data_IF_953352245661
#
_entry.id   IF_953352245661
#
_cell.length_a   1.000
_cell.length_b   1.000
_cell.length_c   1.000
_cell.angle_alpha   90.00
_cell.angle_beta   90.00
_cell.angle_gamma   90.00
#
_symmetry.space_group_name_H-M   'P 1'
#
loop_
_entity.id
_entity.type
_entity.pdbx_description
1 polymer ?
#
# COMPACT_ATOMS: atom_id res chain seq x y z
N UNK A 1 15.19 8.65 -0.34
CA UNK A 1 14.38 7.21 -0.33
C UNK A 1 14.41 7.04 1.07
N UNK A 2 13.68 6.90 1.84
CA UNK A 2 13.19 6.21 3.21
C UNK A 2 14.13 5.02 3.84
N UNK A 3 14.18 4.48 2.16
CA UNK A 3 14.35 2.79 2.66
C UNK A 3 16.48 2.11 2.48
N UNK A 4 16.53 3.54 2.06
CA UNK A 4 18.07 3.61 1.61
C UNK A 4 18.95 4.16 3.25
N UNK A 5 18.40 4.03 3.70
CA UNK A 5 18.64 4.33 5.42
C UNK A 5 17.92 3.02 6.70
N UNK A 6 17.52 2.14 6.28
CA UNK A 6 17.43 0.95 6.23
C UNK A 6 18.87 -0.03 6.29
N UNK A 7 19.55 0.21 7.70
CA UNK A 7 20.82 -0.40 7.87
C UNK A 7 20.66 -1.63 8.61
N UNK A 8 21.17 -2.57 9.07
CA UNK A 8 21.36 -4.04 9.78
C UNK A 8 22.94 -3.60 10.44
N UNK A 9 22.70 -3.55 11.53
CA UNK A 9 24.25 -3.65 12.46
C UNK A 9 24.85 -5.00 12.15
N UNK A 10 26.31 -4.87 12.26
CA UNK A 10 26.97 -6.26 11.72
C UNK A 10 26.70 -7.32 13.01
N UNK A 11 27.05 -7.05 14.09
CA UNK A 11 26.27 -7.77 15.09
C UNK A 11 24.83 -8.16 15.54
N UNK A 12 24.24 -7.61 14.64
CA UNK A 12 22.59 -8.09 14.63
C UNK A 12 22.65 -8.86 13.26
N UNK A 13 23.34 -8.69 12.13
CA UNK A 13 23.04 -10.03 11.09
C UNK A 13 23.87 -11.19 11.06
N UNK A 14 24.99 -11.07 12.33
CA UNK A 14 25.74 -12.30 12.60
C UNK A 14 25.27 -13.20 13.82
N UNK A 15 23.80 -12.14 14.76
CA UNK A 15 23.14 -13.19 15.92
C UNK A 15 21.89 -13.28 15.12
N UNK A 16 21.47 -13.10 14.27
CA UNK A 16 19.89 -13.17 13.60
C UNK A 16 20.02 -13.92 12.80
N UNK A 17 18.36 -14.23 11.82
CA UNK A 17 18.34 -14.78 10.91
C UNK A 17 17.66 -13.09 10.23
N UNK A 18 18.83 -12.99 8.94
CA UNK A 18 18.44 -11.63 8.42
C UNK A 18 17.30 -11.96 7.30
N UNK A 19 16.99 -13.02 6.89
CA UNK A 19 15.68 -13.80 6.18
C UNK A 19 14.72 -13.40 7.17
N UNK A 20 14.23 -13.96 8.29
CA UNK A 20 13.25 -13.64 9.49
C UNK A 20 13.07 -12.51 9.63
N UNK A 21 13.94 -11.48 9.79
CA UNK A 21 14.12 -9.91 9.96
C UNK A 21 13.03 -9.59 9.02
N UNK A 22 14.05 -9.29 7.59
CA UNK A 22 13.11 -9.00 5.81
C UNK A 22 11.73 -9.48 5.88
N UNK A 23 11.65 -10.83 6.35
CA UNK A 23 10.11 -11.19 6.23
C UNK A 23 9.16 -10.55 7.25
N UNK A 24 9.86 -10.14 8.24
CA UNK A 24 8.64 -9.61 9.39
C UNK A 24 9.02 -7.99 9.23
N UNK A 25 9.90 -7.46 8.45
CA UNK A 25 9.89 -6.23 7.60
C UNK A 25 8.82 -5.78 6.98
N UNK A 26 8.78 -6.93 6.19
CA UNK A 26 7.52 -6.92 4.76
C UNK A 26 5.89 -6.90 5.31
N UNK A 27 6.21 -7.82 6.58
CA UNK A 27 5.01 -7.90 7.22
C UNK A 27 4.56 -6.40 8.13
N UNK A 28 5.37 -5.78 8.28
CA UNK A 28 4.94 -4.99 8.90
C UNK A 28 4.80 -3.13 8.20
N UNK A 29 4.91 -3.48 7.11
CA UNK A 29 4.43 -2.42 6.08
C UNK A 29 2.62 -2.04 6.05
N UNK A 30 2.94 -0.84 6.16
CA UNK A 30 1.76 0.08 5.96
C UNK A 30 1.19 -0.11 4.46
N UNK A 31 0.66 -1.77 4.05
CA UNK A 31 0.20 -1.54 2.94
C UNK A 31 -0.76 -0.50 2.11
N UNK A 32 -1.34 -0.12 2.73
CA UNK A 32 -2.87 0.69 2.16
C UNK A 32 -1.88 2.27 2.24
N UNK A 33 -0.47 2.48 2.13
CA UNK A 33 0.07 3.84 2.24
C UNK A 33 0.76 3.23 0.52
N UNK A 34 0.22 4.13 -0.82
CA UNK A 34 0.65 2.91 -1.82
C UNK A 34 2.20 3.45 -2.57
N UNK A 35 1.84 5.11 -1.86
CA UNK A 35 3.46 5.78 -2.58
C UNK A 35 4.59 5.01 -1.77
N UNK A 36 4.06 4.48 -0.58
CA UNK A 36 5.36 3.76 0.33
C UNK A 36 5.23 1.91 -0.91
N UNK A 37 4.28 1.47 -0.72
CA UNK A 37 4.16 0.56 -1.32
C UNK A 37 4.96 0.39 -3.08
N UNK A 38 4.48 1.67 -3.66
CA UNK A 38 4.91 1.87 -5.36
C UNK A 38 6.01 1.54 -5.47
N UNK A 39 7.30 1.87 -4.44
CA UNK A 39 8.81 2.05 -4.68
C UNK A 39 9.42 0.46 -4.42
N UNK A 40 8.58 -0.09 -3.92
CA UNK A 40 9.01 -2.16 -3.40
C UNK A 40 8.61 -2.60 -4.94
N UNK A 41 7.51 -1.92 -5.71
CA UNK A 41 7.22 -3.17 -6.62
C UNK A 41 8.02 -2.63 -8.07
N UNK A 42 8.24 -1.03 -8.15
CA UNK A 42 9.37 -0.24 -9.00
C UNK A 42 10.71 -0.92 -8.69
N UNK A 43 11.26 -0.75 -7.48
CA UNK A 43 12.86 -1.67 -7.91
C UNK A 43 12.75 -3.10 -7.82
N UNK A 44 12.05 -3.81 -7.20
CA UNK A 44 12.19 -5.17 -7.68
C UNK A 44 11.30 -5.70 -8.34
N UNK A 45 10.29 -5.32 -9.24
CA UNK A 45 9.47 -5.95 -9.98
C UNK A 45 9.50 -4.98 -11.52
N UNK A 46 10.12 -3.73 -11.35
CA UNK A 46 10.25 -3.19 -12.28
C UNK A 46 8.26 -2.26 -13.09
N UNK A 47 7.84 -3.02 -11.82
CA UNK A 47 6.14 -2.07 -12.05
C UNK A 47 6.22 -0.74 -11.26
N UNK A 48 5.32 0.14 -11.58
CA UNK A 48 4.88 1.45 -11.34
C UNK A 48 3.24 1.37 -11.52
N UNK A 49 2.84 2.23 -10.23
CA UNK A 49 1.52 2.07 -10.09
C UNK A 49 0.63 3.01 -10.83
N UNK A 50 -0.21 2.84 -11.02
CA UNK A 50 -0.78 3.80 -12.10
C UNK A 50 -1.89 4.34 -11.07
N UNK A 51 -1.53 5.42 -9.88
CA UNK A 51 -2.55 5.65 -8.92
C UNK A 51 -3.00 7.35 -9.53
N UNK A 52 -5.00 6.72 -9.52
CA UNK A 52 -5.53 7.94 -9.46
C UNK A 52 -5.72 8.70 -8.42
N UNK A 53 -6.29 10.07 -7.96
CA UNK A 53 -6.83 10.88 -7.56
C UNK A 53 -7.97 10.50 -6.68
N UNK A 54 -8.65 9.41 -7.37
CA UNK A 54 -9.82 8.73 -6.83
C UNK A 54 -9.90 7.84 -5.89
N UNK A 55 -8.70 6.93 -6.15
CA UNK A 55 -8.29 6.12 -6.01
C UNK A 55 -7.45 6.56 -4.23
N UNK A 56 -7.09 7.50 -3.74
CA UNK A 56 -6.18 8.25 -2.90
C UNK A 56 -7.30 8.83 -1.52
N UNK A 57 -8.89 9.31 -2.76
CA UNK A 57 -9.56 9.67 -2.04
C UNK A 57 -10.30 8.39 -1.07
N UNK A 58 -10.39 7.34 -1.79
CA UNK A 58 -10.77 5.91 -1.13
C UNK A 58 -10.05 5.20 -0.30
N UNK A 59 -8.91 5.56 -0.24
CA UNK A 59 -8.20 5.76 0.85
C UNK A 59 -7.95 6.28 2.15
N UNK A 60 -8.14 7.75 2.18
CA UNK A 60 -8.53 8.47 2.93
C UNK A 60 -9.37 8.07 3.76
N UNK A 61 -10.93 7.97 2.59
CA UNK A 61 -12.37 7.35 3.38
C UNK A 61 -11.88 6.05 4.46
N UNK A 62 -11.28 5.16 4.07
CA UNK A 62 -10.96 4.50 4.44
C UNK A 62 -10.08 4.64 5.90
N UNK A 63 -9.10 5.63 5.83
CA UNK A 63 -8.31 6.14 7.32
C UNK A 63 -9.65 6.09 8.30
N UNK A 64 -10.64 6.97 7.82
CA UNK A 64 -11.66 7.91 8.65
C UNK A 64 -12.58 6.78 8.77
N UNK A 65 -13.06 5.58 8.27
CA UNK A 65 -13.77 4.53 8.84
C UNK A 65 -12.50 3.67 10.07
N UNK A 66 -11.22 3.28 9.30
CA UNK A 66 -10.35 2.57 10.37
C UNK A 66 -9.86 3.04 11.47
N UNK A 67 -9.59 4.62 11.42
CA UNK A 67 -8.51 5.05 12.31
C UNK A 67 -9.06 6.44 13.19
N UNK A 68 -10.74 6.89 12.80
CA UNK A 68 -11.28 7.57 13.13
C UNK A 68 -13.20 7.16 13.36
N UNK A 69 -13.35 6.45 13.64
CA UNK A 69 -14.51 5.52 13.77
C UNK A 69 -15.55 5.94 12.47
N UNK A 70 -15.45 6.14 11.92
CA UNK A 70 -16.04 6.73 10.46
C UNK A 70 -16.25 8.15 10.97
N UNK A 71 -15.32 9.13 11.23
CA UNK A 71 -15.68 10.44 11.44
C UNK A 71 -14.04 10.95 10.96
N UNK A 72 -14.35 12.25 10.13
CA UNK A 72 -13.29 13.19 9.63
C UNK A 72 -12.53 13.31 10.56
N UNK A 73 -11.47 13.57 9.88
CA UNK A 73 -10.67 14.64 11.24
C UNK A 73 -11.32 15.98 11.99
N UNK A 74 -11.72 16.11 11.48
CA UNK A 74 -12.84 17.58 12.24
C UNK A 74 -13.96 17.26 12.64
N UNK A 75 -13.95 15.85 12.79
CA UNK A 75 -14.82 15.14 13.80
C UNK A 75 -16.47 15.25 13.14
N UNK A 76 -16.72 14.88 11.68
CA UNK A 76 -17.86 14.93 10.69
C UNK A 76 -18.14 14.09 10.41
N UNK A 77 -19.36 13.19 10.90
CA UNK A 77 -19.81 11.32 10.28
C UNK A 77 -19.26 11.88 8.91
N UNK A 78 -19.08 10.84 8.52
CA UNK A 78 -18.17 10.05 7.17
C UNK A 78 -20.20 8.81 6.98
N UNK A 79 -21.11 9.25 5.84
CA UNK A 79 -22.20 8.31 5.63
C UNK A 79 -21.40 8.03 3.97
N UNK A 80 -22.02 6.81 4.04
CA UNK A 80 -21.37 6.37 3.02
C UNK A 80 -22.68 5.20 1.85
N UNK A 81 -23.58 5.12 0.85
CA UNK A 81 -24.02 5.05 0.03
C UNK A 81 -23.58 3.55 -1.00
N UNK A 82 -24.46 2.80 -1.11
CA UNK A 82 -24.09 1.66 -1.71
C UNK A 82 -22.88 2.18 -2.94
N UNK A 83 -23.85 3.12 -3.68
CA UNK A 83 -23.17 3.68 -4.93
C UNK A 83 -21.56 3.79 -4.56
N UNK A 84 -21.42 4.64 -3.36
CA UNK A 84 -20.17 5.07 -3.00
C UNK A 84 -19.35 3.13 -2.52
N UNK A 85 -20.07 2.50 -2.28
CA UNK A 85 -19.16 1.11 -2.25
C UNK A 85 -19.00 0.90 -3.41
N UNK A 86 -19.94 0.82 -4.85
CA UNK A 86 -19.44 0.51 -6.26
C UNK A 86 -18.73 1.14 -6.76
N UNK A 87 -18.56 2.22 -6.82
CA UNK A 87 -17.63 3.53 -7.44
C UNK A 87 -16.25 2.54 -7.12
N UNK A 88 -16.25 2.80 -5.47
CA UNK A 88 -15.06 2.14 -4.70
C UNK A 88 -14.39 0.75 -5.11
N UNK A 89 -15.23 0.02 -5.66
CA UNK A 89 -15.17 -1.70 -6.01
C UNK A 89 -14.67 -1.03 -8.00
N UNK A 90 -15.27 -0.35 -8.70
CA UNK A 90 -14.66 -0.02 -9.62
C UNK A 90 -13.59 0.85 -9.52
N UNK A 91 -12.80 0.93 -8.86
CA UNK A 91 -11.88 2.23 -8.96
C UNK A 91 -10.83 1.33 -8.41
N UNK A 92 -11.03 -0.04 -7.53
CA UNK A 92 -9.89 -0.87 -7.61
C UNK A 92 -9.72 -1.98 -8.34
N UNK A 93 -10.87 -2.52 -8.69
CA UNK A 93 -10.59 -3.88 -9.69
C UNK A 93 -9.28 -3.05 -11.04
N UNK A 94 -9.74 -1.95 -11.74
CA UNK A 94 -9.17 -1.72 -12.74
C UNK A 94 -7.59 -1.66 -12.19
N UNK A 95 -7.03 -1.07 -11.06
CA UNK A 95 -6.14 -1.08 -10.48
C UNK A 95 -5.10 -1.71 -10.22
N UNK A 96 -5.76 -3.42 -9.83
CA UNK A 96 -4.95 -4.25 -9.24
C UNK A 96 -4.70 -5.16 -10.69
N UNK A 97 -6.08 -5.06 -11.71
CA UNK A 97 -5.56 -5.99 -12.80
C UNK A 97 -4.46 -4.97 -14.22
N UNK A 98 -3.99 -3.81 -13.59
CA UNK A 98 -2.99 -3.28 -13.96
C UNK A 98 -1.86 -4.03 -13.68
N UNK A 99 -1.63 -3.82 -12.20
CA UNK A 99 -0.46 -4.39 -11.40
C UNK A 99 -0.35 -5.49 -11.96
N UNK A 100 -1.55 -6.48 -11.83
CA UNK A 100 -1.23 -7.68 -12.28
C UNK A 100 -0.83 -8.06 -13.79
N UNK A 101 -1.99 -7.25 -14.87
CA UNK A 101 -1.17 -7.37 -16.31
C UNK A 101 0.30 -7.15 -16.47
N UNK A 102 0.98 -5.89 -15.34
CA UNK A 102 2.44 -5.74 -15.57
C UNK A 102 3.09 -6.78 -15.19
N UNK A 103 3.11 -7.76 -13.92
CA UNK A 103 3.42 -8.36 -13.55
C UNK A 103 3.57 -9.56 -14.43
N UNK A 104 2.62 -10.31 -15.14
CA UNK A 104 2.35 -11.25 -16.07
C UNK A 104 3.42 -10.91 -17.05
N UNK A 105 3.50 -9.97 -17.92
CA UNK A 105 3.97 -9.37 -18.87
C UNK A 105 5.67 -9.18 -18.61
N UNK A 106 5.86 -8.53 -17.38
CA UNK A 106 7.21 -8.86 -17.02
C UNK A 106 8.02 -10.22 -17.00
N UNK A 107 7.13 -11.19 -16.58
CA UNK A 107 7.90 -12.91 -16.51
C UNK A 107 8.16 -13.54 -18.04
N UNK A 108 7.25 -12.91 -19.02
CA UNK A 108 6.98 -13.60 -20.26
C UNK A 108 7.91 -13.70 -21.37
#
# INVERSE_FOLDING_TARGET
>A
DKFRAATVTIPFALNNSIEAYLVRSMKALVWHRLNDVEMYYKKVLGIRFNISSELLKQLELRHDFVHRNGFTLDGEIVEISNEDLDKCIALVEPFVLDIHTKYVTAKS
#
